data_IF_469516615325
#
_entry.id   IF_469516615325
#
_cell.length_a   1.000
_cell.length_b   1.000
_cell.length_c   1.000
_cell.angle_alpha   90.00
_cell.angle_beta   90.00
_cell.angle_gamma   90.00
#
_symmetry.space_group_name_H-M   'P 1'
#
loop_
_entity.id
_entity.type
_entity.pdbx_description
1 polymer ?
#
# COMPACT_ATOMS: atom_id res chain seq x y z
N UNK A 1 13.79 42.29 19.14
CA UNK A 1 14.18 41.65 18.28
C UNK A 1 13.34 40.38 18.16
N UNK A 2 12.29 40.23 17.36
CA UNK A 2 10.83 39.51 17.19
C UNK A 2 11.38 38.31 16.56
N UNK A 3 11.55 37.69 16.81
CA UNK A 3 12.42 35.65 16.43
C UNK A 3 10.58 34.95 16.32
N UNK A 4 10.33 35.48 14.80
CA UNK A 4 9.50 34.14 14.21
C UNK A 4 9.67 33.04 14.27
N UNK A 5 9.44 32.53 15.46
CA UNK A 5 9.43 30.80 15.13
C UNK A 5 8.67 30.05 14.87
N UNK A 6 9.40 29.85 12.95
CA UNK A 6 9.03 28.65 11.98
C UNK A 6 8.30 27.39 12.60
N UNK A 7 7.40 27.50 13.62
CA UNK A 7 7.14 26.11 13.80
C UNK A 7 6.51 25.55 12.92
N UNK A 8 7.21 24.08 12.27
CA UNK A 8 6.98 23.11 11.69
C UNK A 8 6.51 21.50 11.68
N UNK A 9 6.09 20.85 11.51
CA UNK A 9 5.22 19.97 11.68
C UNK A 9 6.03 18.63 11.91
N UNK A 10 5.77 17.72 12.53
CA UNK A 10 7.33 16.70 13.55
C UNK A 10 5.93 15.72 13.40
N UNK A 11 6.95 14.36 12.98
CA UNK A 11 6.17 13.30 13.93
C UNK A 11 7.29 12.48 14.88
N UNK A 12 6.61 12.32 15.93
CA UNK A 12 7.42 11.92 17.27
C UNK A 12 7.02 10.47 17.98
N UNK A 13 8.18 9.58 17.84
CA UNK A 13 7.61 8.52 18.84
C UNK A 13 8.06 8.06 20.00
N UNK A 14 7.37 7.92 20.84
CA UNK A 14 7.71 8.55 22.55
C UNK A 14 6.57 6.96 23.31
N UNK A 15 7.14 6.29 24.34
CA UNK A 15 6.68 5.65 24.81
C UNK A 15 6.13 6.09 25.68
N UNK A 16 5.87 7.25 26.32
CA UNK A 16 5.19 7.77 27.50
C UNK A 16 4.97 9.27 27.17
N UNK A 17 4.10 10.08 26.23
CA UNK A 17 4.12 11.21 26.02
C UNK A 17 3.44 12.21 26.87
N UNK A 18 2.61 11.39 27.56
CA UNK A 18 1.07 11.76 27.86
C UNK A 18 1.79 12.72 29.80
N UNK A 19 3.26 12.64 30.11
CA UNK A 19 3.99 13.20 30.85
C UNK A 19 4.46 14.76 31.10
N UNK A 20 4.73 15.32 29.32
CA UNK A 20 4.94 16.24 30.04
C UNK A 20 4.13 17.52 29.36
N UNK A 21 2.34 17.22 29.63
CA UNK A 21 1.61 17.76 28.47
C UNK A 21 0.69 18.85 29.87
N UNK A 22 0.67 18.54 30.84
CA UNK A 22 0.04 19.17 31.85
C UNK A 22 1.12 20.44 32.85
N UNK A 23 2.50 20.43 32.57
CA UNK A 23 3.54 21.03 32.91
C UNK A 23 4.58 21.80 31.75
N UNK A 24 4.25 21.25 30.89
CA UNK A 24 6.13 22.03 30.41
C UNK A 24 5.10 22.92 28.79
N UNK A 25 3.58 22.09 27.95
CA UNK A 25 3.07 22.98 27.05
C UNK A 25 1.12 23.36 26.69
N UNK A 26 0.72 23.03 27.63
CA UNK A 26 -0.58 23.86 27.67
C UNK A 26 -1.46 22.99 26.64
N UNK A 27 -1.03 22.08 25.24
CA UNK A 27 -1.36 21.54 24.75
C UNK A 27 -2.21 20.22 24.89
N UNK A 28 -3.07 20.03 23.99
CA UNK A 28 -4.56 19.16 23.70
C UNK A 28 -3.54 17.97 22.82
N UNK A 29 -3.79 16.53 23.59
CA UNK A 29 -3.80 15.36 22.71
C UNK A 29 -5.32 15.42 22.10
N UNK A 30 -5.81 15.06 20.66
CA UNK A 30 -6.63 14.28 20.37
C UNK A 30 -6.19 12.89 19.43
N UNK A 31 -7.06 11.71 20.14
CA UNK A 31 -6.89 10.43 19.42
C UNK A 31 -7.55 10.59 18.30
N UNK A 32 -6.80 10.08 16.87
CA UNK A 32 -6.99 10.04 15.97
C UNK A 32 -8.29 9.19 15.59
N UNK A 33 -9.31 9.72 15.07
CA UNK A 33 -10.63 8.52 14.80
C UNK A 33 -10.94 8.78 13.34
N UNK A 34 -11.07 7.28 12.59
CA UNK A 34 -10.96 7.34 10.62
C UNK A 34 -12.47 8.16 10.31
N UNK A 35 -11.99 9.21 9.77
CA UNK A 35 -12.78 9.93 8.59
C UNK A 35 -12.78 11.42 9.67
N UNK A 36 -11.71 11.71 10.32
CA UNK A 36 -12.10 12.93 11.46
C UNK A 36 -11.00 13.60 11.24
N UNK A 37 -10.69 14.56 10.19
CA UNK A 37 -9.73 14.56 9.84
C UNK A 37 -9.51 16.51 9.17
N UNK A 38 -10.36 16.77 9.85
CA UNK A 38 -10.74 18.27 8.86
C UNK A 38 -10.01 19.38 10.41
N UNK A 39 -9.17 20.54 10.16
CA UNK A 39 -8.66 21.74 11.09
C UNK A 39 -8.00 20.74 11.88
N UNK A 40 -7.67 19.78 12.13
CA UNK A 40 -6.93 19.26 13.27
C UNK A 40 -5.59 18.99 13.10
N UNK A 41 -4.97 18.94 11.68
CA UNK A 41 -3.71 18.78 10.96
C UNK A 41 -3.02 20.71 11.00
N UNK A 42 -3.84 21.04 10.70
CA UNK A 42 -3.95 22.36 11.19
C UNK A 42 -3.52 23.51 12.48
N UNK A 43 -3.85 22.80 13.58
CA UNK A 43 -4.04 23.24 14.60
C UNK A 43 -2.69 23.50 15.53
N UNK A 44 -2.00 24.03 14.93
CA UNK A 44 -0.58 24.29 16.53
C UNK A 44 -0.81 24.12 18.02
N UNK A 45 -2.08 24.29 18.43
CA UNK A 45 -2.64 23.43 19.80
C UNK A 45 -2.54 22.49 20.24
N UNK A 46 -2.77 21.61 18.95
CA UNK A 46 -3.18 20.14 19.18
C UNK A 46 -1.70 19.10 18.99
N UNK A 47 -1.76 18.03 19.36
CA UNK A 47 -0.75 17.17 19.23
C UNK A 47 -2.11 15.86 19.24
N UNK A 48 -1.74 14.99 17.46
CA UNK A 48 -2.45 14.22 17.02
C UNK A 48 -1.59 12.71 17.67
N UNK A 49 -2.51 11.98 18.59
CA UNK A 49 -2.16 10.70 18.76
C UNK A 49 -2.89 9.54 17.78
N UNK A 50 -1.59 9.43 16.85
CA UNK A 50 -1.56 7.96 16.07
C UNK A 50 -1.28 6.77 16.91
N UNK A 51 -1.18 6.59 18.02
CA UNK A 51 -0.45 5.36 18.98
C UNK A 51 -1.41 3.95 18.30
N UNK A 52 -0.40 2.43 18.30
CA UNK A 52 -1.36 1.80 18.29
C UNK A 52 -0.88 1.25 19.75
N UNK A 53 -2.29 0.84 20.95
CA UNK A 53 -1.94 0.55 21.83
C UNK A 53 -1.67 -0.29 22.41
N UNK A 54 -0.48 -0.79 22.83
CA UNK A 54 0.00 -2.00 23.09
C UNK A 54 1.36 -2.33 22.54
N UNK A 55 1.69 -1.55 21.42
CA UNK A 55 3.03 -1.51 20.86
C UNK A 55 3.48 -0.64 20.83
N UNK A 56 3.35 0.83 20.65
CA UNK A 56 3.98 1.95 20.53
C UNK A 56 3.09 3.05 20.41
N UNK A 57 3.76 4.58 20.93
CA UNK A 57 2.97 5.71 20.84
C UNK A 57 3.88 6.60 20.09
N UNK A 58 2.91 6.92 18.58
CA UNK A 58 3.23 8.04 17.69
C UNK A 58 2.51 9.26 17.60
N UNK A 59 2.95 10.60 17.85
CA UNK A 59 2.14 11.48 18.09
C UNK A 59 2.76 12.40 16.43
N UNK A 60 1.82 13.61 16.18
CA UNK A 60 2.19 14.28 14.94
C UNK A 60 1.41 15.66 15.66
N UNK A 61 2.38 16.88 15.17
CA UNK A 61 2.08 18.44 15.28
C UNK A 61 3.27 19.29 15.24
N UNK A 62 2.89 20.20 15.27
CA UNK A 62 3.60 21.68 14.89
C UNK A 62 4.66 22.05 16.22
N UNK A 63 6.15 21.73 16.55
CA UNK A 63 7.20 21.68 17.10
C UNK A 63 8.00 23.08 16.61
N UNK A 64 8.61 23.82 17.78
CA UNK A 64 9.68 24.78 17.02
C UNK A 64 10.94 24.02 17.40
N UNK A 65 11.33 24.15 16.16
CA UNK A 65 13.37 23.82 15.82
C UNK A 65 14.04 23.62 17.04
N UNK A 66 14.51 24.41 17.77
CA UNK A 66 15.24 24.49 18.90
C UNK A 66 14.08 23.65 20.22
N UNK A 67 13.09 23.98 20.62
CA UNK A 67 12.53 22.63 21.27
C UNK A 67 12.66 21.08 20.58
N UNK A 68 12.66 21.22 19.62
CA UNK A 68 13.04 19.34 19.28
C UNK A 68 14.44 19.13 19.48
N UNK A 69 15.49 19.94 18.73
CA UNK A 69 16.70 19.71 19.43
C UNK A 69 17.34 19.65 20.58
N UNK A 70 16.53 20.60 21.25
CA UNK A 70 17.27 20.90 22.57
C UNK A 70 16.44 20.08 24.18
N UNK A 71 14.87 19.85 23.77
CA UNK A 71 14.12 18.95 24.66
C UNK A 71 13.96 17.61 23.95
N UNK A 72 12.82 17.64 22.93
CA UNK A 72 12.34 16.39 22.28
C UNK A 72 13.57 15.23 22.24
N UNK A 73 14.61 15.53 21.12
CA UNK A 73 15.67 14.15 21.03
C UNK A 73 16.72 14.01 22.37
N UNK A 74 16.77 14.83 23.23
CA UNK A 74 17.27 14.53 24.38
C UNK A 74 16.56 13.58 25.46
N UNK A 75 15.16 13.52 25.21
CA UNK A 75 14.31 12.37 26.02
C UNK A 75 14.76 11.25 25.94
N UNK A 76 15.28 10.15 27.39
CA UNK A 76 15.13 8.81 27.19
C UNK A 76 14.01 8.07 26.67
N UNK A 77 12.96 8.94 26.79
CA UNK A 77 11.39 7.81 26.60
C UNK A 77 11.43 8.55 25.24
N UNK A 78 11.63 9.23 24.56
CA UNK A 78 11.64 9.17 22.82
C UNK A 78 12.42 8.54 21.71
N UNK A 79 11.99 7.57 21.35
CA UNK A 79 12.92 7.08 19.98
C UNK A 79 13.38 7.46 18.97
N UNK A 80 12.33 8.37 18.06
CA UNK A 80 13.01 9.60 17.13
C UNK A 80 12.09 10.51 17.14
N UNK A 81 12.40 11.37 16.38
CA UNK A 81 12.08 12.63 15.95
C UNK A 81 12.06 13.44 14.64
N UNK A 82 11.06 12.81 13.48
CA UNK A 82 11.16 13.14 12.17
C UNK A 82 10.46 14.27 11.98
N UNK A 83 11.01 15.17 10.92
CA UNK A 83 10.18 15.99 10.26
C UNK A 83 8.88 15.23 9.22
N UNK A 84 7.57 15.76 9.00
CA UNK A 84 6.76 15.39 8.37
C UNK A 84 7.28 15.12 6.76
N UNK A 85 7.15 13.52 6.58
CA UNK A 85 7.40 13.67 5.03
C UNK A 85 6.43 13.39 3.99
N UNK A 86 6.36 14.08 3.17
CA UNK A 86 5.56 13.84 1.72
C UNK A 86 5.57 12.62 1.10
N UNK A 87 4.09 11.93 1.26
CA UNK A 87 3.91 10.80 0.58
C UNK A 87 3.30 11.01 -0.95
N UNK A 88 3.42 10.37 -2.43
CA UNK A 88 2.68 10.30 -3.43
C UNK A 88 2.27 9.25 -3.92
N UNK A 89 1.72 9.28 -4.79
CA UNK A 89 1.17 8.22 -6.02
C UNK A 89 0.97 8.68 -7.12
N UNK A 90 1.46 6.94 -8.09
CA UNK A 90 1.69 7.92 -9.91
C UNK A 90 0.71 7.08 -10.63
N UNK A 91 -0.20 8.03 -11.52
CA UNK A 91 -0.50 7.74 -12.85
C UNK A 91 -1.18 9.14 -13.61
N UNK A 92 -1.01 9.31 -14.44
CA UNK A 92 -1.68 9.80 -16.11
C UNK A 92 -2.73 8.74 -16.52
N UNK A 93 -3.73 9.05 -16.98
CA UNK A 93 -5.01 8.30 -17.13
C UNK A 93 -5.86 8.80 -18.53
N UNK A 94 -5.96 7.63 -19.36
CA UNK A 94 -6.70 7.35 -20.47
C UNK A 94 -7.47 6.50 -20.58
N UNK A 95 -8.86 6.18 -21.72
CA UNK A 95 -9.66 5.21 -21.61
C UNK A 95 -9.99 4.08 -22.93
N UNK A 96 -10.53 3.17 -22.93
CA UNK A 96 -11.54 2.71 -23.76
C UNK A 96 -12.00 0.84 -23.82
N UNK A 97 -12.66 0.68 -24.32
CA UNK A 97 -13.38 -1.07 -23.65
C UNK A 97 -13.56 -2.00 -25.22
N UNK A 98 -13.63 -3.46 -24.85
CA UNK A 98 -14.85 -3.94 -25.56
C UNK A 98 -14.57 -5.75 -24.53
N UNK A 99 -15.02 -6.63 -25.08
CA UNK A 99 -15.79 -8.12 -24.64
C UNK A 99 -15.63 -8.95 -25.53
N UNK A 100 -15.89 -10.45 -25.19
CA UNK A 100 -15.64 -11.45 -24.10
C UNK A 100 -16.29 -12.99 -24.37
N UNK A 101 -15.86 -14.10 -24.30
CA UNK A 101 -16.84 -15.16 -23.63
C UNK A 101 -15.48 -16.32 -24.15
N UNK A 102 -15.89 -17.56 -23.30
CA UNK A 102 -16.34 -18.23 -21.83
C UNK A 102 -15.73 -19.50 -22.37
N UNK A 103 -15.33 -20.63 -21.31
CA UNK A 103 -15.31 -20.62 -19.67
C UNK A 103 -14.01 -21.85 -19.34
N UNK A 104 -13.41 -21.83 -18.35
CA UNK A 104 -13.13 -22.70 -17.62
C UNK A 104 -14.37 -23.12 -16.70
N UNK A 105 -14.02 -23.88 -15.39
CA UNK A 105 -13.49 -25.15 -14.90
C UNK A 105 -12.49 -24.94 -14.16
N UNK A 106 -11.09 -25.38 -13.74
CA UNK A 106 -10.76 -24.35 -13.25
C UNK A 106 -11.04 -23.14 -13.93
N UNK A 107 -11.35 -21.84 -13.63
CA UNK A 107 -12.14 -20.85 -13.84
C UNK A 107 -10.74 -19.90 -14.75
N UNK A 108 -10.91 -20.51 -15.82
CA UNK A 108 -10.04 -19.73 -16.91
C UNK A 108 -10.56 -18.63 -17.62
N UNK A 109 -10.17 -17.58 -17.34
CA UNK A 109 -10.84 -16.10 -18.30
C UNK A 109 -9.87 -16.28 -19.30
N UNK A 110 -10.95 -16.87 -20.02
CA UNK A 110 -10.18 -16.25 -21.96
C UNK A 110 -10.58 -14.66 -22.34
N UNK A 111 -9.44 -14.58 -23.03
CA UNK A 111 -9.10 -13.03 -23.18
C UNK A 111 -9.05 -12.17 -22.11
N UNK A 112 -7.62 -12.78 -21.64
CA UNK A 112 -7.04 -12.36 -20.01
C UNK A 112 -6.26 -11.07 -20.64
N UNK A 113 -6.35 -10.02 -19.82
CA UNK A 113 -5.50 -9.25 -19.83
C UNK A 113 -4.31 -9.45 -19.44
N UNK A 114 -3.44 -8.85 -20.59
CA UNK A 114 -1.94 -9.59 -20.53
C UNK A 114 -1.28 -9.70 -19.01
N UNK A 115 -1.45 -8.75 -18.00
CA UNK A 115 -0.71 -8.94 -16.99
C UNK A 115 -1.54 -10.03 -16.21
N UNK A 116 -2.06 -10.72 -16.38
CA UNK A 116 -3.01 -11.50 -15.50
C UNK A 116 -2.15 -12.79 -16.14
N UNK A 117 -2.33 -13.25 -17.42
CA UNK A 117 -1.65 -14.56 -18.73
C UNK A 117 0.20 -14.34 -18.10
N UNK A 118 0.22 -13.04 -17.83
CA UNK A 118 1.73 -13.13 -17.64
C UNK A 118 2.31 -13.46 -16.20
N UNK A 119 1.30 -13.80 -15.16
CA UNK A 119 1.81 -14.46 -14.25
C UNK A 119 1.51 -15.81 -13.72
N UNK A 120 0.65 -16.01 -14.34
CA UNK A 120 0.29 -17.73 -14.52
C UNK A 120 0.97 -18.56 -15.41
N UNK A 121 1.28 -17.75 -16.66
CA UNK A 121 2.37 -18.05 -17.65
C UNK A 121 4.31 -17.99 -17.86
N UNK A 122 5.03 -18.76 -17.78
CA UNK A 122 6.72 -18.46 -17.50
C UNK A 122 6.83 -17.29 -19.26
N UNK A 123 6.20 -18.10 -19.95
CA UNK A 123 7.34 -17.69 -21.61
C UNK A 123 6.24 -16.54 -22.16
N UNK A 124 7.15 -15.97 -23.40
CA UNK A 124 6.04 -15.38 -24.50
C UNK A 124 5.89 -16.67 -25.67
N UNK A 125 4.92 -16.98 -26.71
CA UNK A 125 3.96 -15.91 -26.70
C UNK A 125 3.06 -16.02 -25.70
N UNK A 126 2.22 -15.02 -24.96
CA UNK A 126 1.18 -15.30 -24.00
C UNK A 126 0.07 -16.11 -25.12
N UNK A 127 -0.77 -17.00 -24.09
CA UNK A 127 -1.93 -17.83 -24.95
C UNK A 127 -3.18 -17.11 -24.46
N UNK A 128 -3.64 -15.99 -24.09
CA UNK A 128 -4.77 -15.04 -23.99
C UNK A 128 -5.46 -15.92 -22.96
N UNK A 129 -5.26 -16.51 -21.97
CA UNK A 129 -5.66 -17.44 -20.66
C UNK A 129 -5.48 -16.72 -19.52
N UNK A 130 -5.89 -16.83 -18.19
CA UNK A 130 -5.73 -16.32 -16.64
C UNK A 130 -6.18 -17.63 -16.17
N UNK A 131 -5.91 -18.60 -15.37
CA UNK A 131 -6.15 -19.70 -14.89
C UNK A 131 -6.03 -19.73 -13.27
N UNK A 132 -7.18 -19.33 -12.35
CA UNK A 132 -7.12 -19.01 -11.08
C UNK A 132 -7.57 -20.25 -10.38
N UNK A 133 -7.47 -20.38 -8.95
CA UNK A 133 -8.62 -21.22 -8.00
C UNK A 133 -9.58 -20.49 -7.97
N UNK A 134 -10.89 -21.58 -7.93
CA UNK A 134 -12.11 -21.35 -7.96
C UNK A 134 -12.64 -20.61 -6.50
N UNK A 135 -11.41 -20.42 -5.55
CA UNK A 135 -11.52 -20.14 -4.34
C UNK A 135 -11.10 -18.31 -3.90
N UNK A 136 -10.02 -17.76 -5.41
CA UNK A 136 -9.01 -17.22 -5.85
C UNK A 136 -9.17 -15.95 -4.76
N UNK A 137 -8.64 -16.23 -3.47
CA UNK A 137 -8.86 -14.69 -2.18
C UNK A 137 -9.79 -14.85 -1.94
N UNK A 138 -10.70 -15.98 -1.81
CA UNK A 138 -12.15 -15.64 -0.13
C UNK A 138 -11.23 -15.83 0.78
N UNK A 139 -12.21 -15.59 2.08
CA UNK A 139 -11.59 -15.08 2.72
C UNK A 139 -10.48 -14.16 3.26
N UNK A 140 -9.67 -13.31 1.69
CA UNK A 140 -8.79 -12.40 2.41
C UNK A 140 -9.65 -11.18 2.76
N UNK A 141 -9.05 -10.38 3.39
CA UNK A 141 -9.16 -8.74 3.63
C UNK A 141 -7.92 -8.10 3.02
N UNK A 142 -8.29 -7.72 1.93
CA UNK A 142 -6.61 -6.69 1.18
C UNK A 142 -7.33 -5.33 1.80
N UNK A 143 -6.86 -4.47 2.64
CA UNK A 143 -6.60 -3.03 2.82
C UNK A 143 -5.60 -2.40 1.46
N UNK A 144 -6.28 -1.34 1.00
CA UNK A 144 -5.87 -0.46 -0.35
C UNK A 144 -5.49 1.00 0.67
N UNK A 145 -4.67 0.76 1.08
CA UNK A 145 -3.92 2.34 1.70
C UNK A 145 -3.24 3.30 0.55
N UNK A 146 -4.64 4.68 -0.24
CA UNK A 146 -3.81 4.39 -1.18
C UNK A 146 -4.84 6.05 -0.93
N UNK A 147 -5.16 6.38 -2.46
CA UNK A 147 -6.56 7.70 -2.11
C UNK A 147 -7.79 7.05 -2.24
N UNK A 148 -7.78 5.71 -1.54
CA UNK A 148 -9.77 5.18 -1.62
C UNK A 148 -10.26 4.30 -2.63
N UNK A 149 -11.20 3.92 -2.80
CA UNK A 149 -12.00 2.94 -3.40
C UNK A 149 -12.98 3.80 -3.93
N UNK A 150 -13.74 3.58 -5.15
CA UNK A 150 -14.81 3.85 -5.85
C UNK A 150 -15.60 2.61 -5.44
N UNK A 151 -16.32 2.23 -4.40
CA UNK A 151 -16.53 0.76 -3.78
C UNK A 151 -18.20 0.18 -5.08
N UNK A 152 -18.47 1.23 -5.48
CA UNK A 152 -19.72 1.02 -6.39
C UNK A 152 -19.54 0.64 -7.45
N UNK A 153 -18.29 0.49 -8.03
CA UNK A 153 -17.67 -0.21 -9.11
C UNK A 153 -17.51 -1.56 -9.31
N UNK A 154 -18.02 -1.89 -10.90
CA UNK A 154 -19.10 -3.19 -11.08
C UNK A 154 -17.68 -4.37 -10.81
N UNK A 155 -16.63 -3.73 -10.93
CA UNK A 155 -15.28 -4.68 -11.08
C UNK A 155 -15.10 -5.28 -9.17
N UNK A 156 -15.85 -4.15 -8.39
CA UNK A 156 -15.85 -4.89 -7.39
C UNK A 156 -16.76 -6.20 -6.71
N UNK A 157 -18.34 -5.78 -6.88
CA UNK A 157 -19.20 -6.87 -6.99
C UNK A 157 -20.40 -6.89 -5.65
N UNK A 158 -19.81 -5.29 -5.01
CA UNK A 158 -20.07 -5.33 -3.45
C UNK A 158 -19.49 -6.05 -2.48
N UNK A 159 -18.10 -6.67 -2.99
CA UNK A 159 -16.59 -6.73 -1.65
C UNK A 159 -15.49 -5.63 -1.66
N UNK A 160 -15.76 -4.88 -2.23
CA UNK A 160 -15.04 -3.47 -2.11
C UNK A 160 -15.95 -2.60 -0.80
N UNK A 161 -15.51 -2.33 0.43
CA UNK A 161 -15.78 -1.63 1.90
C UNK A 161 -15.14 -0.16 1.92
N UNK A 162 -15.37 1.19 2.98
CA UNK A 162 -14.71 1.83 3.04
C UNK A 162 -14.75 1.64 4.56
N UNK A 163 -12.95 1.60 4.72
CA UNK A 163 -12.73 1.32 6.21
C UNK A 163 -12.39 2.87 6.66
N UNK A 164 -11.59 3.97 6.49
CA UNK A 164 -12.11 5.10 7.29
C UNK A 164 -11.09 6.19 6.02
N UNK A 165 -11.07 7.33 5.96
CA UNK A 165 -10.03 8.09 5.60
C UNK A 165 -9.45 9.07 6.62
N UNK A 166 -8.25 9.33 6.18
CA UNK A 166 -6.98 9.36 6.91
C UNK A 166 -6.23 11.21 6.67
N UNK A 167 -7.30 11.73 5.76
CA UNK A 167 -6.18 13.06 5.67
C UNK A 167 -7.10 14.20 5.33
N UNK A 168 -6.49 15.34 5.51
CA UNK A 168 -7.55 16.32 5.84
C UNK A 168 -7.88 16.89 4.40
N UNK A 169 -9.48 17.42 4.71
CA UNK A 169 -10.43 18.33 3.70
C UNK A 169 -10.60 17.14 2.83
N UNK A 170 -10.22 15.52 2.96
CA UNK A 170 -10.66 14.18 1.95
C UNK A 170 -12.20 13.80 1.66
N UNK A 171 -12.39 13.78 0.79
CA UNK A 171 -14.04 12.62 0.38
C UNK A 171 -13.88 11.17 1.15
N UNK A 172 -14.71 10.53 1.55
CA UNK A 172 -15.19 9.55 1.59
C UNK A 172 -14.67 8.00 0.82
N UNK A 173 -14.27 8.68 -0.32
CA UNK A 173 -14.48 8.20 -1.87
C UNK A 173 -12.96 8.66 -2.38
N UNK A 174 -12.91 7.68 -3.67
CA UNK A 174 -11.81 8.05 -4.51
C UNK A 174 -12.08 8.81 -5.43
N UNK A 175 -11.18 10.14 -5.10
CA UNK A 175 -11.11 10.96 -6.01
C UNK A 175 -10.14 11.61 -6.86
N UNK A 176 -9.46 10.96 -6.95
CA UNK A 176 -8.00 10.65 -7.78
C UNK A 176 -8.07 9.58 -9.01
N UNK A 177 -8.82 8.26 -8.41
CA UNK A 177 -8.37 6.88 -8.94
C UNK A 177 -7.60 5.94 -9.00
N UNK A 178 -6.37 6.36 -8.43
CA UNK A 178 -5.37 5.45 -8.14
C UNK A 178 -5.88 4.17 -7.56
N UNK A 179 -6.51 4.26 -5.72
CA UNK A 179 -6.63 3.92 -5.30
C UNK A 179 -7.68 2.73 -5.71
N UNK A 180 -8.57 3.33 -6.57
CA UNK A 180 -9.44 2.32 -7.15
C UNK A 180 -8.98 1.23 -8.41
N UNK A 181 -7.92 2.29 -9.25
CA UNK A 181 -6.54 1.23 -10.02
C UNK A 181 -6.30 0.00 -9.82
N UNK A 182 -5.85 0.21 -8.99
CA UNK A 182 -5.01 -0.68 -7.86
C UNK A 182 -5.64 -2.18 -6.77
N UNK A 183 -6.54 -1.68 -6.11
CA UNK A 183 -7.54 -2.46 -5.99
C UNK A 183 -8.48 -3.44 -7.35
N UNK A 184 -8.75 -3.02 -8.41
CA UNK A 184 -9.01 -3.36 -9.52
C UNK A 184 -7.95 -4.88 -9.99
N UNK A 185 -6.80 -4.35 -9.91
CA UNK A 185 -5.61 -5.45 -10.42
C UNK A 185 -5.92 -6.62 -8.94
N UNK A 186 -5.65 -5.87 -7.88
CA UNK A 186 -5.76 -6.74 -6.89
C UNK A 186 -6.83 -7.96 -6.95
N UNK A 187 -8.56 -7.45 -6.76
CA UNK A 187 -10.03 -8.01 -6.44
C UNK A 187 -10.96 -7.66 -7.57
N UNK A 188 -10.42 -6.85 -8.64
CA UNK A 188 -11.92 -6.67 -9.84
C UNK A 188 -11.60 -8.11 -10.54
N UNK A 189 -13.45 -8.31 -10.78
CA UNK A 189 -13.91 -9.03 -11.48
C UNK A 189 -13.17 -9.63 -12.72
N UNK A 190 -12.71 -8.42 -13.30
CA UNK A 190 -12.25 -9.15 -14.94
C UNK A 190 -10.92 -8.55 -14.85
N UNK A 191 -10.24 -7.50 -13.90
CA UNK A 191 -8.84 -7.06 -13.87
C UNK A 191 -8.15 -7.85 -12.39
N UNK A 192 -8.83 -8.40 -11.73
CA UNK A 192 -8.05 -8.95 -10.42
C UNK A 192 -7.54 -10.13 -10.54
N UNK A 193 -6.47 -10.62 -9.63
CA UNK A 193 -5.83 -11.09 -9.62
C UNK A 193 -6.25 -12.04 -8.75
N UNK A 194 -7.03 -11.70 -7.33
CA UNK A 194 -7.59 -12.32 -6.51
C UNK A 194 -9.21 -12.40 -5.94
N UNK A 195 -9.90 -12.36 -7.02
CA UNK A 195 -11.31 -12.16 -7.44
C UNK A 195 -12.39 -12.32 -6.74
N UNK A 196 -12.02 -13.28 -5.42
CA UNK A 196 -13.18 -13.66 -4.44
C UNK A 196 -13.12 -12.82 -3.11
N UNK A 197 -11.64 -11.74 -3.21
CA UNK A 197 -11.08 -10.83 -1.72
C UNK A 197 -12.27 -10.10 -1.84
N UNK A 198 -12.34 -10.00 -0.28
CA UNK A 198 -12.56 -8.55 0.22
C UNK A 198 -11.60 -7.39 -0.09
N UNK A 199 -12.47 -6.62 -0.28
CA UNK A 199 -11.13 -5.05 -0.24
C UNK A 199 -12.02 -4.01 0.95
N UNK A 200 -10.66 -3.32 1.06
CA UNK A 200 -11.02 -2.04 2.38
C UNK A 200 -10.55 -0.93 1.94
N UNK A 201 -11.16 0.11 1.53
CA UNK A 201 -10.11 1.29 1.30
C UNK A 201 -9.95 1.90 2.88
N UNK A 202 -8.39 2.49 2.60
CA UNK A 202 -7.94 3.62 3.81
C UNK A 202 -7.48 4.37 3.00
N UNK A 203 -8.27 5.58 2.66
CA UNK A 203 -7.86 6.48 2.32
C UNK A 203 -6.74 7.29 3.33
N UNK A 204 -5.41 7.30 2.69
CA UNK A 204 -4.60 8.44 3.19
C UNK A 204 -3.97 9.23 2.49
N UNK A 205 -3.93 9.29 0.98
CA UNK A 205 -3.72 10.16 -0.14
C UNK A 205 -5.15 11.16 -0.41
N UNK A 206 -4.82 12.37 -0.81
CA UNK A 206 -5.80 13.37 -1.16
C UNK A 206 -6.46 13.49 -2.62
N UNK A 207 -6.94 14.15 -3.27
CA UNK A 207 -7.45 13.85 -4.69
C UNK A 207 -6.41 14.27 -5.36
N UNK A 208 -5.39 14.72 -4.70
CA UNK A 208 -3.93 14.57 -6.41
C UNK A 208 -3.27 13.76 -6.11
N UNK A 209 -3.46 12.92 -5.46
CA UNK A 209 -2.49 11.74 -4.72
C UNK A 209 -1.66 11.42 -4.11
N UNK A 210 -1.55 13.14 -3.00
CA UNK A 210 -0.24 13.57 -2.10
C UNK A 210 -0.94 13.21 -0.41
N UNK A 211 0.12 12.56 0.39
CA UNK A 211 -0.35 12.41 2.02
C UNK A 211 0.84 12.28 2.22
N UNK A 212 0.93 11.90 3.62
CA UNK A 212 2.43 12.67 4.82
C UNK A 212 2.40 11.27 5.33
N UNK A 213 4.27 11.18 6.08
CA UNK A 213 4.25 9.93 6.71
C UNK A 213 3.33 10.05 8.11
N UNK A 214 2.67 11.05 8.33
CA UNK A 214 1.51 10.60 9.47
C UNK A 214 -0.01 10.33 9.14
N UNK A 215 -0.46 10.49 7.75
CA UNK A 215 -1.94 10.24 7.11
C UNK A 215 -1.59 8.56 6.73
N UNK A 216 -0.39 8.22 6.28
CA UNK A 216 0.10 6.79 6.22
C UNK A 216 0.08 5.85 7.44
N UNK A 217 0.88 6.38 8.38
CA UNK A 217 0.90 5.70 9.96
C UNK A 217 -0.22 5.61 10.61
N UNK A 218 -1.30 7.06 10.05
CA UNK A 218 -2.45 7.11 10.82
C UNK A 218 -3.33 5.80 10.07
N UNK A 219 -3.56 5.53 9.06
CA UNK A 219 -4.30 4.64 8.07
C UNK A 219 -4.00 2.97 8.15
N UNK A 220 -2.50 2.69 8.71
CA UNK A 220 -1.71 1.83 9.17
C UNK A 220 -1.67 1.17 10.19
N UNK A 221 -1.69 2.26 11.22
CA UNK A 221 -2.25 1.85 12.79
C UNK A 221 -3.88 1.54 12.99
N UNK A 222 -4.62 2.07 12.44
CA UNK A 222 -5.84 1.40 11.58
C UNK A 222 -6.33 0.47 11.22
N UNK A 223 -5.39 -0.32 10.52
CA UNK A 223 -5.45 -1.99 9.77
C UNK A 223 -4.56 -2.50 10.79
N UNK A 224 -3.64 -2.34 11.41
CA UNK A 224 -3.57 -3.06 12.66
C UNK A 224 -4.44 -3.09 13.76
N UNK A 225 -5.16 -1.95 14.13
CA UNK A 225 -6.40 -2.19 15.28
C UNK A 225 -7.49 -2.93 14.51
N UNK A 226 -7.85 -3.09 13.36
CA UNK A 226 -9.11 -3.60 12.55
C UNK A 226 -8.58 -5.33 13.05
N UNK A 227 -7.14 -5.68 12.01
CA UNK A 227 -6.73 -6.39 12.24
C UNK A 227 -6.10 -7.46 13.97
N UNK A 228 -6.07 -7.18 14.71
CA UNK A 228 -6.34 -7.87 16.37
C UNK A 228 -7.29 -7.39 16.49
N UNK A 229 -8.37 -7.08 16.52
CA UNK A 229 -10.06 -7.44 16.84
C UNK A 229 -10.43 -8.01 15.80
N UNK A 230 -10.53 -8.14 14.54
CA UNK A 230 -10.71 -9.54 13.85
C UNK A 230 -10.76 -10.78 13.93
N UNK A 231 -11.40 -11.58 13.96
CA UNK A 231 -11.02 -12.92 14.06
C UNK A 231 -10.80 -13.82 12.93
N UNK A 232 -10.91 -13.18 11.82
CA UNK A 232 -10.43 -13.70 10.23
C UNK A 232 -8.86 -12.34 10.37
N UNK A 233 -7.93 -13.14 10.35
CA UNK A 233 -6.45 -13.13 10.37
C UNK A 233 -5.37 -12.64 9.05
N UNK A 234 -6.59 -13.01 8.00
CA UNK A 234 -5.86 -13.48 6.56
C UNK A 234 -6.23 -11.59 6.00
N UNK A 235 -5.05 -10.63 6.81
CA UNK A 235 -4.89 -9.75 6.32
C UNK A 235 -3.76 -9.34 5.30
N UNK A 236 -3.82 -8.07 4.48
CA UNK A 236 -2.72 -7.65 3.43
C UNK A 236 -3.37 -6.66 3.39
N UNK A 237 -2.19 -5.76 3.30
CA UNK A 237 -1.62 -4.31 2.82
C UNK A 237 -1.02 -4.17 1.75
N UNK A 238 -1.87 -3.29 0.89
CA UNK A 238 -1.13 -3.02 -0.48
C UNK A 238 -1.00 -1.72 -0.36
N UNK A 239 0.27 -1.28 -0.18
CA UNK A 239 0.96 0.34 -0.32
C UNK A 239 1.25 0.35 -1.41
N UNK A 240 0.63 0.75 -2.71
CA UNK A 240 1.34 1.48 -3.76
C UNK A 240 1.28 2.80 -4.00
N UNK A 241 1.53 3.28 -2.83
CA UNK A 241 2.73 3.99 -3.02
C UNK A 241 4.17 5.10 -2.70
N UNK A 242 4.43 5.98 -2.78
CA UNK A 242 6.40 6.51 -2.53
C UNK A 242 6.62 6.98 -1.56
N UNK A 243 7.19 7.27 -0.93
CA UNK A 243 7.87 8.46 -0.06
C UNK A 243 9.65 8.87 0.46
N UNK A 244 9.92 9.52 -0.13
CA UNK A 244 11.76 9.57 0.76
C UNK A 244 12.12 8.56 2.33
N UNK A 245 12.68 8.07 2.83
CA UNK A 245 12.81 7.45 3.33
C UNK A 245 12.68 8.10 4.63
N UNK A 246 11.74 7.23 5.36
CA UNK A 246 11.07 8.04 6.89
C UNK A 246 10.69 6.51 7.89
N UNK A 247 11.46 6.81 8.96
CA UNK A 247 11.44 6.03 10.49
C UNK A 247 10.13 5.88 10.60
N UNK A 248 9.21 6.61 10.36
CA UNK A 248 7.83 6.80 11.15
C UNK A 248 7.22 5.83 9.81
N UNK A 249 7.20 5.88 8.60
CA UNK A 249 6.61 4.37 7.34
C UNK A 249 7.23 3.44 7.91
N UNK A 250 8.39 3.65 7.91
CA UNK A 250 9.34 2.19 7.97
C UNK A 250 8.79 1.59 9.28
N UNK A 251 8.36 2.02 10.52
CA UNK A 251 8.33 1.50 12.05
C UNK A 251 6.71 0.99 11.99
N UNK A 252 6.20 1.40 11.45
CA UNK A 252 4.66 1.32 11.33
C UNK A 252 4.18 0.09 10.25
N UNK A 253 5.14 0.31 9.36
CA UNK A 253 4.95 -1.13 8.39
C UNK A 253 5.44 -2.04 9.12
N UNK A 254 6.78 -2.29 9.74
CA UNK A 254 7.19 -3.20 10.75
C UNK A 254 6.75 -3.82 11.48
N UNK A 255 6.11 -2.83 12.28
CA UNK A 255 4.65 -3.57 13.53
C UNK A 255 3.71 -4.09 13.09
N UNK A 256 2.93 -3.48 12.02
CA UNK A 256 2.26 -4.65 11.00
C UNK A 256 2.29 -5.87 10.79
N UNK A 257 3.32 -6.01 10.37
CA UNK A 257 4.40 -7.28 9.91
C UNK A 257 4.33 -8.24 11.14
N UNK A 258 4.98 -7.65 12.22
CA UNK A 258 5.02 -8.29 13.70
C UNK A 258 3.66 -8.56 14.39
N UNK A 259 3.02 -7.78 13.80
CA UNK A 259 1.12 -8.34 14.04
C UNK A 259 0.80 -9.33 13.64
N UNK A 260 1.31 -9.77 12.23
CA UNK A 260 1.43 -10.81 11.74
C UNK A 260 0.39 -10.77 10.73
N UNK A 261 0.23 -9.33 9.78
CA UNK A 261 -0.13 -8.85 8.29
C UNK A 261 0.79 -8.95 7.67
N UNK A 262 0.44 -9.19 5.97
CA UNK A 262 1.11 -9.50 4.82
C UNK A 262 1.58 -7.98 4.04
N UNK A 263 2.30 -7.35 4.24
CA UNK A 263 2.54 -6.41 3.44
C UNK A 263 3.28 -6.02 2.23
N UNK A 264 2.32 -6.01 1.15
CA UNK A 264 3.38 -5.68 -0.21
C UNK A 264 2.95 -3.94 -0.13
N UNK A 265 4.47 -3.62 -1.11
CA UNK A 265 4.98 -2.60 -1.19
C UNK A 265 5.20 -2.06 -2.61
N UNK A 266 5.32 -0.92 -3.22
CA UNK A 266 5.79 -0.67 -4.53
C UNK A 266 7.15 -0.39 -4.03
N UNK A 267 8.08 -0.28 -5.26
CA UNK A 267 9.77 -0.28 -4.79
C UNK A 267 10.06 1.21 -5.26
N UNK A 268 9.24 2.22 -5.59
CA UNK A 268 9.26 3.46 -6.60
C UNK A 268 9.58 3.62 -7.58
N UNK A 269 9.29 4.98 -8.26
CA UNK A 269 9.49 5.00 -10.32
C UNK A 269 10.54 5.85 -10.15
N UNK A 270 11.80 6.12 -9.44
CA UNK A 270 12.55 7.05 -9.61
C UNK A 270 13.92 6.25 -10.53
N UNK A 271 14.23 5.35 -10.88
CA UNK A 271 15.42 4.87 -11.24
C UNK A 271 16.50 4.81 -10.33
N UNK A 272 16.11 4.19 -9.20
CA UNK A 272 16.92 4.01 -7.82
C UNK A 272 17.21 3.05 -7.20
N UNK A 273 17.77 3.12 -6.31
CA UNK A 273 17.94 2.20 -4.81
C UNK A 273 16.50 2.38 -4.26
N UNK A 274 16.20 1.31 -4.08
CA UNK A 274 14.01 1.13 -3.26
C UNK A 274 14.78 0.97 -1.75
N UNK A 275 16.02 1.23 -1.23
CA UNK A 275 16.19 0.91 0.09
C UNK A 275 16.58 2.66 0.41
N UNK A 276 16.49 3.69 -0.33
CA UNK A 276 16.67 4.97 -0.25
C UNK A 276 14.97 5.71 -0.14
N UNK A 277 13.64 4.81 -0.12
CA UNK A 277 12.61 4.92 -0.11
C UNK A 277 11.82 4.63 1.28
N UNK A 278 10.59 4.90 1.66
CA UNK A 278 9.97 4.27 2.22
C UNK A 278 8.38 4.11 1.63
N UNK A 279 7.62 2.63 1.83
CA UNK A 279 7.82 1.94 2.86
C UNK A 279 8.86 0.55 2.29
N UNK A 280 9.15 1.03 0.45
CA UNK A 280 10.12 0.10 0.39
C UNK A 280 11.46 -0.42 0.75
N UNK A 281 12.19 0.28 1.67
CA UNK A 281 13.21 0.33 2.37
C UNK A 281 12.90 -0.79 3.83
N UNK A 282 11.50 -1.02 3.97
CA UNK A 282 11.14 -2.49 4.59
C UNK A 282 11.83 -3.44 4.58
N UNK A 283 12.67 -4.22 4.87
CA UNK A 283 13.03 -5.66 4.83
C UNK A 283 12.51 -6.89 4.98
N UNK A 284 11.58 -6.59 5.86
CA UNK A 284 10.43 -7.67 6.27
C UNK A 284 8.98 -7.60 5.32
N UNK A 285 9.08 -6.06 4.86
CA UNK A 285 7.76 -6.15 3.71
C UNK A 285 7.88 -6.99 2.59
N UNK A 286 7.10 -7.31 1.39
CA UNK A 286 7.46 -7.62 0.54
C UNK A 286 7.10 -6.43 -0.59
N UNK A 287 8.61 -5.90 -1.14
CA UNK A 287 8.57 -5.05 -2.36
C UNK A 287 8.87 -5.35 -3.64
N UNK A 288 7.97 -4.42 -4.50
CA UNK A 288 7.72 -4.95 -5.77
C UNK A 288 8.19 -4.17 -6.65
N UNK A 289 8.97 -4.19 -7.78
CA UNK A 289 9.51 -3.78 -8.49
C UNK A 289 8.26 -3.87 -10.11
N UNK A 290 8.64 -3.21 -11.34
CA UNK A 290 7.82 -3.33 -12.02
C UNK A 290 8.69 -3.69 -13.86
N UNK A 291 7.67 -4.50 -14.18
CA UNK A 291 8.12 -5.19 -15.56
C UNK A 291 7.39 -4.32 -17.07
N UNK A 292 7.94 -4.34 -18.10
CA UNK A 292 7.68 -4.13 -19.08
C UNK A 292 6.59 -5.34 -19.92
N UNK A 293 5.35 -4.51 -20.91
CA UNK A 293 4.46 -5.48 -21.28
C UNK A 293 4.65 -6.25 -22.16
N UNK A 294 5.33 -6.24 -23.17
CA UNK A 294 5.70 -7.22 -24.09
C UNK A 294 6.89 -8.02 -24.21
N UNK A 295 7.22 -7.69 -23.33
CA UNK A 295 9.29 -8.49 -23.05
C UNK A 295 9.02 -9.33 -21.77
N UNK A 296 10.29 -8.80 -21.41
CA UNK A 296 10.86 -9.63 -19.94
C UNK A 296 12.03 -8.54 -18.88
N UNK A 297 12.13 -7.41 -19.60
CA UNK A 297 12.50 -6.05 -18.74
C UNK A 297 11.75 -5.20 -18.01
N UNK A 298 12.36 -5.09 -16.70
CA UNK A 298 12.17 -3.95 -15.71
C UNK A 298 12.47 -2.86 -16.50
N UNK A 299 10.95 -1.94 -16.10
CA UNK A 299 10.74 -0.65 -16.72
C UNK A 299 11.58 -0.13 -16.61
N UNK A 300 12.19 0.87 -16.62
CA UNK A 300 13.08 1.84 -16.22
C UNK A 300 13.17 2.76 -15.67
N UNK A 301 11.91 3.29 -15.52
CA UNK A 301 11.80 4.17 -14.68
C UNK A 301 11.40 3.28 -12.59
N UNK A 302 11.31 2.13 -13.19
CA UNK A 302 11.22 0.99 -11.67
C UNK A 302 12.80 0.80 -10.83
N UNK A 303 12.50 1.41 -9.67
CA UNK A 303 13.31 1.41 -8.19
C UNK A 303 13.95 -0.57 -8.56
N UNK A 304 15.00 -0.40 -8.07
CA UNK A 304 15.88 -1.57 -7.86
C UNK A 304 17.02 -1.78 -6.82
N UNK A 305 17.06 -3.31 -6.37
CA UNK A 305 18.26 -3.22 -5.39
C UNK A 305 17.58 -4.04 -4.39
N UNK A 306 18.92 -4.09 -3.19
CA UNK A 306 19.25 -5.17 -2.40
C UNK A 306 17.63 -5.39 -1.47
N UNK A 307 16.45 -4.43 -1.54
CA UNK A 307 15.51 -3.61 -0.78
C UNK A 307 14.22 -4.51 -1.53
N UNK A 308 14.43 -4.95 -3.11
CA UNK A 308 13.67 -5.33 -3.87
C UNK A 308 13.04 -7.03 -3.58
N UNK A 309 12.10 -7.51 -3.36
CA UNK A 309 12.01 -8.68 -3.43
C UNK A 309 11.55 -9.54 -4.96
N UNK A 310 10.78 -8.89 -5.94
CA UNK A 310 9.71 -9.74 -6.91
C UNK A 310 9.73 -8.53 -7.74
N UNK A 311 9.37 -8.88 -9.17
CA UNK A 311 9.11 -8.30 -9.72
C UNK A 311 7.25 -8.39 -11.03
N UNK A 312 6.46 -7.79 -10.86
CA UNK A 312 5.41 -8.20 -11.63
C UNK A 312 4.90 -7.18 -12.63
N UNK A 313 4.27 -7.69 -13.54
CA UNK A 313 3.27 -6.45 -14.42
C UNK A 313 3.22 -5.30 -14.05
N UNK A 314 3.87 -4.16 -15.07
CA UNK A 314 3.52 -2.41 -14.72
C UNK A 314 3.47 -1.67 -15.59
N UNK A 315 3.01 -2.29 -16.60
CA UNK A 315 2.66 -1.34 -17.96
C UNK A 315 1.62 -1.38 -18.56
N UNK A 316 0.76 -0.01 -18.98
CA UNK A 316 -0.28 0.07 -19.07
C UNK A 316 -1.39 -1.26 -18.54
N UNK A 317 -1.26 -1.50 -17.01
CA UNK A 317 -2.31 -1.92 -16.62
C UNK A 317 -3.44 -1.48 -16.63
N UNK A 318 -4.55 -2.14 -17.40
CA UNK A 318 -6.12 -1.85 -17.10
C UNK A 318 -6.71 -2.19 -16.22
N UNK A 319 -7.58 -1.71 -15.30
CA UNK A 319 -8.53 -1.94 -14.21
C UNK A 319 -9.55 -1.37 -14.17
N UNK A 320 -10.03 -0.96 -12.61
CA UNK A 320 -11.65 -0.24 -12.53
C UNK A 320 -11.00 1.00 -12.18
N UNK A 321 -11.97 2.10 -12.31
CA UNK A 321 -11.76 3.38 -12.62
C UNK A 321 -12.93 4.38 -11.69
N UNK A 322 -12.68 5.74 -11.68
CA UNK A 322 -13.30 6.41 -10.76
C UNK A 322 -14.72 6.94 -11.96
N UNK A 323 -15.55 7.84 -11.66
CA UNK A 323 -16.61 8.14 -12.49
C UNK A 323 -18.08 7.36 -12.47
N UNK A 324 -18.32 6.85 -13.52
CA UNK A 324 -19.16 6.02 -14.05
C UNK A 324 -18.80 4.44 -13.05
N UNK A 325 -19.66 3.87 -12.91
CA UNK A 325 -19.74 2.54 -11.99
C UNK A 325 -19.46 1.40 -12.82
N UNK A 326 -19.02 1.44 -14.14
CA UNK A 326 -18.45 0.84 -15.03
C UNK A 326 -17.23 0.94 -16.09
N UNK A 327 -16.54 2.30 -14.96
CA UNK A 327 -15.64 3.22 -15.64
C UNK A 327 -13.86 2.05 -15.34
N UNK A 328 -13.45 1.85 -15.95
CA UNK A 328 -12.11 1.83 -16.03
C UNK A 328 -10.60 2.59 -16.41
N UNK A 329 -9.74 2.19 -15.73
CA UNK A 329 -8.42 3.12 -16.05
C UNK A 329 -7.51 2.56 -16.46
N UNK A 330 -6.52 2.96 -17.18
CA UNK A 330 -5.10 2.49 -17.65
C UNK A 330 -3.76 3.03 -16.53
N UNK A 331 -2.73 2.53 -16.09
CA UNK A 331 -2.03 3.44 -15.32
C UNK A 331 -0.61 2.49 -15.36
N UNK A 332 0.38 3.08 -15.30
CA UNK A 332 1.99 2.27 -15.32
C UNK A 332 2.92 2.65 -14.01
N UNK A 333 3.35 1.62 -13.25
CA UNK A 333 4.42 2.21 -12.57
C UNK A 333 4.70 1.05 -11.36
N UNK A 334 5.45 0.88 -10.59
CA UNK A 334 5.58 -0.01 -9.16
C UNK A 334 4.49 -0.39 -8.82
N UNK A 335 3.62 1.04 -8.61
CA UNK A 335 2.19 0.94 -7.88
C UNK A 335 0.85 0.43 -8.71
N UNK A 336 1.43 -0.16 -10.03
CA UNK A 336 0.39 -1.31 -10.34
C UNK A 336 1.10 -2.96 -10.35
N UNK A 337 2.70 -2.37 -10.15
CA UNK A 337 3.02 -4.18 -10.15
C UNK A 337 2.68 -4.23 -8.40
N UNK A 338 2.68 -3.73 -7.79
CA UNK A 338 2.55 -4.08 -6.37
C UNK A 338 1.14 -4.96 -5.92
N UNK A 339 0.10 -4.29 -6.58
CA UNK A 339 -1.37 -5.29 -6.43
C UNK A 339 -1.51 -6.65 -7.24
N UNK A 340 -0.27 -6.67 -8.30
CA UNK A 340 -0.81 -8.16 -8.67
C UNK A 340 -0.04 -9.62 -7.46
N UNK A 341 1.16 -8.99 -6.58
CA UNK A 341 1.75 -9.23 -6.10
C UNK A 341 0.92 -10.13 -4.34
N UNK A 342 -0.21 -8.47 -4.34
CA UNK A 342 -0.85 -8.48 -3.11
C UNK A 342 -2.06 -9.66 -3.35
N UNK A 343 -2.62 -9.63 -4.11
CA UNK A 343 -3.56 -10.28 -4.83
C UNK A 343 -3.18 -12.37 -4.76
N UNK A 344 -1.42 -12.53 -5.55
CA UNK A 344 -0.83 -13.95 -5.38
C UNK A 344 -1.24 -14.16 -3.68
N UNK A 345 -1.17 -13.44 -3.22
CA UNK A 345 -0.92 -13.66 -1.61
C UNK A 345 -1.82 -14.09 -0.94
N UNK A 346 -2.59 -13.47 -1.69
CA UNK A 346 -4.42 -13.81 -1.52
C UNK A 346 -4.52 -15.20 -1.60
N UNK A 347 -4.47 -15.22 -2.81
CA UNK A 347 -4.41 -16.84 -3.72
C UNK A 347 -3.56 -18.13 -2.56
N UNK A 348 -2.77 -17.60 -2.53
CA UNK A 348 -1.87 -18.41 -1.32
C UNK A 348 -2.05 -19.18 -0.53
N UNK A 349 -3.08 -17.95 0.46
CA UNK A 349 -3.70 -18.26 1.40
C UNK A 349 -5.11 -18.66 1.30
N UNK A 350 -5.78 -19.03 -0.09
CA UNK A 350 -7.16 -19.52 -0.42
C UNK A 350 -6.62 -20.81 -0.78
N UNK A 351 -5.54 -20.95 -1.03
CA UNK A 351 -5.15 -22.09 -1.43
C UNK A 351 -4.41 -23.43 -0.26
N UNK A 352 -3.62 -22.48 0.15
CA UNK A 352 -2.74 -23.37 1.13
C UNK A 352 -2.80 -22.77 2.50
N UNK A 353 -3.77 -22.16 3.10
CA UNK A 353 -3.84 -21.21 4.44
C UNK A 353 -3.21 -20.52 4.82
N UNK A 354 -3.14 -19.34 5.65
CA UNK A 354 -2.44 -18.27 6.26
C UNK A 354 -1.18 -19.01 7.13
N UNK A 355 -0.12 -17.97 6.95
CA UNK A 355 1.03 -18.12 7.09
C UNK A 355 1.65 -17.15 7.90
N UNK A 356 2.78 -17.19 8.88
CA UNK A 356 3.70 -15.48 9.04
C UNK A 356 3.77 -14.97 7.91
N UNK A 357 3.90 -13.62 8.32
CA UNK A 357 4.62 -12.76 6.75
C UNK A 357 6.16 -13.50 6.11
N UNK A 358 7.12 -13.77 7.29
CA UNK A 358 8.60 -14.40 7.19
C UNK A 358 8.25 -15.88 5.75
N UNK A 359 7.17 -16.16 6.50
CA UNK A 359 6.59 -17.61 5.54
C UNK A 359 5.84 -17.70 4.53
N UNK A 360 5.35 -16.71 4.27
CA UNK A 360 4.61 -15.93 2.93
C UNK A 360 5.88 -15.58 2.21
N UNK A 361 6.34 -14.74 2.41
CA UNK A 361 7.57 -14.23 1.63
C UNK A 361 8.41 -14.86 0.68
N UNK A 362 8.66 -15.85 2.09
CA UNK A 362 9.60 -16.91 1.04
C UNK A 362 8.97 -18.00 0.47
N UNK A 363 7.54 -18.50 0.97
CA UNK A 363 6.75 -19.00 -0.24
C UNK A 363 6.34 -18.63 -1.38
N UNK A 364 6.30 -17.23 -1.77
CA UNK A 364 6.59 -16.42 -2.89
C UNK A 364 7.31 -16.20 -3.87
N UNK A 365 8.60 -16.13 -3.05
CA UNK A 365 9.90 -16.10 -3.93
C UNK A 365 10.56 -17.35 -4.09
N UNK A 366 9.73 -18.49 -3.84
CA UNK A 366 10.19 -20.15 -3.79
C UNK A 366 9.33 -20.29 -5.22
N UNK A 367 8.29 -19.68 -5.45
CA UNK A 367 6.95 -19.88 -6.45
C UNK A 367 7.66 -19.42 -7.71
N UNK A 368 8.11 -18.33 -7.57
CA UNK A 368 8.22 -17.05 -8.37
C UNK A 368 9.55 -17.38 -9.40
N UNK A 369 9.77 -16.93 -10.97
CA UNK A 369 10.35 -17.51 -11.72
C UNK A 369 11.64 -16.80 -11.46
N UNK A 370 12.68 -17.34 -11.87
CA UNK A 370 13.91 -16.70 -11.43
C UNK A 370 15.40 -16.67 -13.05
N UNK A 371 15.72 -15.41 -12.89
CA UNK A 371 16.49 -15.38 -13.89
C UNK A 371 16.09 -15.24 -15.62
N UNK A 372 14.81 -14.72 -15.28
CA UNK A 372 13.82 -14.25 -16.39
C UNK A 372 13.98 -12.87 -17.44
N UNK A 373 13.98 -11.95 -16.13
CA UNK A 373 14.45 -10.54 -16.27
C UNK A 373 15.56 -9.94 -17.18
N UNK A 374 15.21 -8.78 -17.44
CA UNK A 374 16.08 -7.80 -17.95
C UNK A 374 16.16 -6.64 -17.73
N UNK A 375 16.84 -5.83 -18.08
CA UNK A 375 17.16 -4.70 -18.46
C UNK A 375 17.75 -4.28 -16.61
N UNK A 376 18.72 -4.77 -15.62
CA UNK A 376 19.03 -4.14 -14.33
C UNK A 376 18.37 -4.67 -13.20
N UNK A 377 16.95 -5.47 -13.52
CA UNK A 377 16.04 -6.46 -12.81
C UNK A 377 16.77 -6.68 -11.29
N UNK A 378 16.72 -6.19 -10.41
CA UNK A 378 17.92 -7.14 -9.18
C UNK A 378 16.98 -6.91 -7.99
N UNK A 379 16.63 -7.85 -6.82
CA UNK A 379 16.69 -9.68 -7.80
C UNK A 379 16.08 -9.77 -8.75
N UNK A 380 16.71 -10.68 -9.50
CA UNK A 380 16.15 -11.50 -10.77
C UNK A 380 14.96 -12.20 -10.59
N UNK A 381 13.87 -12.19 -9.97
CA UNK A 381 12.79 -12.71 -9.85
C UNK A 381 11.81 -12.09 -9.77
N UNK A 382 10.71 -13.31 -11.09
CA UNK A 382 9.48 -12.73 -11.86
C UNK A 382 8.03 -13.47 -10.97
N UNK A 383 7.17 -12.30 -10.61
CA UNK A 383 6.23 -13.24 -10.01
C UNK A 383 5.33 -14.31 -10.74
N UNK A 384 5.11 -15.13 -9.61
CA UNK A 384 4.24 -16.55 -10.68
C UNK A 384 3.42 -16.76 -9.12
N UNK A 385 1.83 -16.85 -9.95
CA UNK A 385 0.55 -17.09 -9.00
C UNK A 385 0.61 -18.45 -8.69
N UNK A 386 0.55 -19.06 -7.09
CA UNK A 386 0.37 -20.50 -7.08
C UNK A 386 -0.29 -21.27 -8.32
N UNK A 387 0.60 -22.56 -8.62
CA UNK A 387 -0.03 -22.83 -10.19
C UNK A 387 -1.67 -23.63 -10.05
N UNK A 388 -1.99 -23.42 -11.01
CA UNK A 388 -3.63 -23.76 -10.42
C UNK A 388 -4.56 -25.08 -10.25
#
# INVERSE_FOLDING_TARGET
MYATLYATSYTIEVYRIYLMQNECLGRQIVKLQPGVFDDLENDKNIIIDLSFDGSFSIYTGFFDSNFVEQVLKKRSDVDFVEKVVPVEANSPIRPNILKRTNLEKRTTQSSAPYNLDRIDQNNYPLDGQYTYPNNAGSESNIYVVDTGIAIENVEFEGRASFGGTFCSNCSTTDDHGHGTNVAGIVGGKNFGVAKKTKLIAVKVLNQNGQGTSATVTAGISFVITKHQNSSNKNTIINLSLSAGFSDAINKIVSDSINAGIHVVASAGDNDGDACSFSPSSVTQAIVVGSTEKNSNAAISSSNSGSCVDIYAPGRDIIAAGIGQTNSLSISSGTSQACPHVAGAIALIISKSGNKTPSTMRNTLVSLAVKNLLTNGANPNTFLKIPAP
#
